data_IF_341464244412
#
_entry.id   IF_341464244412
#
_cell.length_a   1.000
_cell.length_b   1.000
_cell.length_c   1.000
_cell.angle_alpha   90.00
_cell.angle_beta   90.00
_cell.angle_gamma   90.00
#
_symmetry.space_group_name_H-M   'P 1'
#
loop_
_entity.id
_entity.type
_entity.pdbx_description
1 polymer ?
#
# COMPACT_ATOMS: atom_id res chain seq x y z
N UNK A 1 7.00 5.60 -11.41
CA UNK A 1 6.96 3.99 -10.96
C UNK A 1 8.18 3.04 -11.96
N UNK A 2 8.35 1.52 -11.29
CA UNK A 2 8.69 0.70 -11.74
C UNK A 2 8.26 0.44 -13.34
N UNK A 3 8.97 -0.11 -14.05
CA UNK A 3 8.44 -0.57 -15.45
C UNK A 3 7.77 -1.97 -15.24
N UNK A 4 6.35 -1.94 -15.27
CA UNK A 4 6.07 -3.26 -15.28
C UNK A 4 6.64 -4.86 -15.68
N UNK A 5 6.91 -4.32 -16.71
CA UNK A 5 7.44 -5.81 -17.30
C UNK A 5 8.58 -6.50 -16.89
N UNK A 6 9.46 -5.90 -15.83
CA UNK A 6 10.51 -6.08 -14.97
C UNK A 6 10.16 -6.52 -13.46
N UNK A 7 8.90 -6.95 -12.83
CA UNK A 7 8.26 -7.14 -12.09
C UNK A 7 8.09 -8.79 -12.07
N UNK A 8 8.53 -9.25 -10.63
CA UNK A 8 8.57 -10.72 -10.43
C UNK A 8 7.50 -10.73 -10.02
N UNK A 9 6.66 -12.05 -9.46
CA UNK A 9 5.78 -12.31 -8.62
C UNK A 9 6.15 -12.76 -7.57
N UNK A 10 5.48 -11.84 -6.06
CA UNK A 10 5.66 -11.75 -5.04
C UNK A 10 6.16 -13.13 -4.26
N UNK A 11 7.48 -13.26 -3.78
CA UNK A 11 7.47 -15.02 -3.05
C UNK A 11 6.67 -15.34 -2.20
N UNK A 12 6.67 -16.47 -1.87
CA UNK A 12 5.87 -17.52 -1.29
C UNK A 12 6.36 -17.14 0.05
N UNK A 13 4.86 -16.22 1.16
CA UNK A 13 5.56 -16.00 2.57
C UNK A 13 5.81 -14.99 3.25
N UNK A 14 6.17 -14.25 1.80
CA UNK A 14 6.70 -12.19 2.13
C UNK A 14 6.17 -12.26 2.93
N UNK A 15 6.51 -11.76 4.34
CA UNK A 15 5.72 -10.46 4.64
C UNK A 15 6.52 -9.16 5.53
N UNK A 16 5.95 -7.78 5.41
CA UNK A 16 6.13 -6.90 5.42
C UNK A 16 5.46 -5.94 6.03
N UNK A 17 6.03 -5.12 7.45
CA UNK A 17 5.00 -3.72 7.36
C UNK A 17 5.72 -2.54 6.56
N UNK A 18 4.57 -1.64 6.60
CA UNK A 18 4.30 -0.47 5.88
C UNK A 18 3.87 0.72 6.92
N UNK A 19 4.61 2.04 6.87
CA UNK A 19 4.61 3.07 8.23
C UNK A 19 5.63 2.21 9.18
N UNK A 20 4.98 3.46 10.58
CA UNK A 20 5.98 3.68 11.64
C UNK A 20 4.97 3.64 12.73
N UNK A 21 4.65 2.90 13.73
CA UNK A 21 3.63 3.52 14.63
C UNK A 21 4.46 3.99 15.75
N UNK A 22 5.71 4.39 15.26
CA UNK A 22 6.72 5.35 16.65
C UNK A 22 6.83 6.56 16.04
N UNK A 23 6.11 6.73 14.51
CA UNK A 23 6.13 7.93 13.99
C UNK A 23 5.60 9.33 14.67
N UNK A 24 6.24 10.48 15.01
CA UNK A 24 5.76 11.52 15.43
C UNK A 24 6.05 12.61 14.34
N UNK A 25 6.08 12.60 13.06
CA UNK A 25 6.03 13.49 11.91
C UNK A 25 5.21 12.22 10.71
N UNK A 26 4.98 12.96 9.62
CA UNK A 26 4.40 12.71 8.33
C UNK A 26 5.79 11.79 7.54
N UNK A 27 4.58 10.56 7.33
CA UNK A 27 5.36 9.61 6.63
C UNK A 27 5.04 9.79 5.32
N UNK A 28 5.92 9.39 4.00
CA UNK A 28 5.90 9.87 2.72
C UNK A 28 5.22 8.69 2.14
N UNK A 29 5.26 7.46 3.13
CA UNK A 29 4.72 6.39 2.47
C UNK A 29 2.86 6.45 2.94
N UNK A 30 2.44 7.29 3.61
CA UNK A 30 1.14 7.16 4.09
C UNK A 30 0.76 8.11 4.23
N UNK A 31 -0.71 8.32 3.55
CA UNK A 31 -1.13 9.46 2.79
C UNK A 31 -2.48 9.22 3.42
N UNK A 32 -3.27 10.34 3.98
CA UNK A 32 -4.90 10.77 4.50
C UNK A 32 -5.18 11.45 3.85
N UNK A 33 -6.63 11.50 3.15
CA UNK A 33 -7.55 12.51 2.36
C UNK A 33 -8.95 12.29 2.72
N UNK A 34 -9.68 13.43 2.18
CA UNK A 34 -11.13 13.31 1.91
C UNK A 34 -11.25 12.59 0.58
N UNK A 35 -12.37 11.78 0.05
CA UNK A 35 -13.20 11.26 -0.44
C UNK A 35 -14.89 11.08 -0.28
N UNK A 36 -15.26 11.99 -1.03
CA UNK A 36 -16.81 11.84 -1.61
C UNK A 36 -17.32 10.56 -1.88
N UNK A 37 -18.76 10.77 -2.12
CA UNK A 37 -19.14 9.75 -2.36
C UNK A 37 -19.44 9.48 -4.01
N UNK A 38 -18.98 10.57 -4.57
CA UNK A 38 -18.68 10.45 -6.13
C UNK A 38 -16.96 10.42 -6.98
N UNK A 39 -16.15 9.74 -5.50
CA UNK A 39 -15.27 9.57 -5.81
C UNK A 39 -13.64 11.16 -5.51
N UNK A 40 -14.66 11.78 -5.50
CA UNK A 40 -13.82 13.66 -5.38
C UNK A 40 -13.01 13.24 -4.16
N UNK A 41 -11.88 13.47 -4.38
CA UNK A 41 -10.59 13.56 -3.44
C UNK A 41 -10.12 14.71 -3.14
N UNK A 42 -9.85 15.33 -1.86
CA UNK A 42 -8.91 16.43 -1.56
C UNK A 42 -7.67 16.55 -1.76
N UNK A 43 -6.96 17.41 -1.38
CA UNK A 43 -5.45 17.27 -1.74
C UNK A 43 -4.69 16.17 -0.71
N UNK A 44 -4.27 15.65 -0.58
CA UNK A 44 -2.96 14.72 0.23
C UNK A 44 -2.86 15.63 1.19
N UNK A 45 -3.52 14.93 2.53
CA UNK A 45 -2.87 15.36 3.48
C UNK A 45 -1.76 14.03 4.75
N UNK A 46 -0.82 14.32 5.54
CA UNK A 46 0.26 13.42 6.13
C UNK A 46 -0.70 13.18 7.39
N UNK A 47 -2.05 13.80 7.79
CA UNK A 47 -2.74 13.33 9.06
C UNK A 47 -4.04 13.05 8.66
N UNK A 48 -4.77 12.70 9.58
CA UNK A 48 -6.08 12.60 9.59
C UNK A 48 -7.20 13.94 9.60
N UNK A 49 -7.60 14.26 8.08
CA UNK A 49 -8.38 15.24 7.30
C UNK A 49 -9.59 15.33 8.52
N UNK A 50 -10.20 16.25 8.39
CA UNK A 50 -11.26 17.02 8.94
C UNK A 50 -12.46 17.04 7.86
N UNK A 51 -13.04 15.88 7.12
CA UNK A 51 -13.59 15.49 6.22
C UNK A 51 -15.26 15.98 6.74
N UNK A 52 -16.51 15.72 6.07
CA UNK A 52 -17.52 16.13 5.65
C UNK A 52 -18.70 14.94 6.38
N UNK A 53 -19.77 15.21 6.66
CA UNK A 53 -20.58 14.18 6.97
C UNK A 53 -21.17 13.73 5.96
N UNK A 54 -21.06 12.64 5.20
CA UNK A 54 -21.16 11.73 4.36
C UNK A 54 -20.16 11.31 3.47
N UNK A 55 -18.92 11.71 3.85
CA UNK A 55 -17.62 11.47 3.14
C UNK A 55 -17.07 10.28 3.81
N UNK A 56 -15.76 10.47 3.37
CA UNK A 56 -14.59 9.43 3.79
C UNK A 56 -13.74 9.91 4.28
N UNK A 57 -13.07 9.83 5.22
CA UNK A 57 -11.72 9.92 5.62
C UNK A 57 -10.56 8.23 4.52
N UNK A 58 -10.10 8.77 4.46
CA UNK A 58 -9.36 7.80 3.71
C UNK A 58 -7.61 7.53 3.65
N UNK A 59 -7.56 6.11 4.35
CA UNK A 59 -6.12 6.10 4.36
C UNK A 59 -5.73 5.38 3.48
N UNK A 60 -4.43 5.52 2.62
CA UNK A 60 -3.70 5.10 1.64
C UNK A 60 -2.18 4.97 2.29
N UNK A 61 -1.63 3.57 2.48
CA UNK A 61 -0.41 3.57 2.55
C UNK A 61 0.28 2.22 1.67
N UNK A 62 1.13 2.74 1.57
CA UNK A 62 2.18 1.94 -0.01
C UNK A 62 3.51 1.16 0.45
N UNK A 63 3.43 -0.12 0.51
CA UNK A 63 4.36 -1.13 0.51
C UNK A 63 5.28 -0.43 0.25
N UNK A 64 6.64 -1.10 0.93
CA UNK A 64 7.77 -0.89 -0.66
C UNK A 64 8.28 -1.98 -1.20
N UNK A 65 8.49 -1.74 -2.42
CA UNK A 65 8.05 -2.75 -3.57
C UNK A 65 9.57 -3.40 -4.09
N UNK A 66 10.47 -3.36 -3.65
CA UNK A 66 12.18 -4.24 -4.06
C UNK A 66 12.45 -4.70 -2.65
N UNK A 67 12.50 -6.10 -3.18
CA UNK A 67 12.89 -7.20 -2.31
C UNK A 67 14.57 -7.31 -2.46
N UNK A 68 15.15 -8.00 -1.25
CA UNK A 68 16.18 -8.45 -1.13
C UNK A 68 16.70 -9.61 -1.89
N UNK A 69 16.00 -10.15 -2.11
CA UNK A 69 15.62 -11.22 -3.09
C UNK A 69 16.44 -12.89 -1.92
N UNK A 70 16.19 -12.47 -0.79
CA UNK A 70 16.59 -13.83 -0.27
C UNK A 70 16.04 -13.69 1.18
N UNK A 71 15.72 -12.47 1.97
CA UNK A 71 14.59 -12.63 3.08
C UNK A 71 13.58 -12.66 2.84
N UNK A 72 12.41 -13.95 3.31
CA UNK A 72 10.81 -13.54 3.41
C UNK A 72 10.55 -12.72 4.29
N UNK A 73 11.23 -12.63 5.34
CA UNK A 73 11.01 -11.87 6.77
C UNK A 73 11.80 -11.49 7.52
N UNK A 74 12.26 -10.11 8.15
CA UNK A 74 13.40 -9.82 8.59
C UNK A 74 12.89 -9.64 10.29
N UNK A 75 13.89 -9.72 11.30
CA UNK A 75 13.13 -9.20 12.60
C UNK A 75 12.72 -7.62 13.21
N UNK A 76 12.56 -7.13 12.24
CA UNK A 76 12.03 -6.13 12.29
C UNK A 76 11.13 -5.33 11.12
N UNK A 77 10.72 -6.70 10.29
CA UNK A 77 9.40 -6.82 9.32
C UNK A 77 9.49 -5.77 7.96
N UNK A 78 11.02 -5.12 8.36
CA UNK A 78 11.11 -3.75 7.25
C UNK A 78 12.17 -4.19 6.20
N UNK A 79 13.52 -4.46 7.07
CA UNK A 79 14.73 -4.53 6.47
C UNK A 79 14.80 -5.07 4.72
N UNK A 80 14.43 -6.01 4.35
CA UNK A 80 14.49 -6.70 3.83
C UNK A 80 13.51 -6.24 2.46
N UNK A 81 12.87 -5.35 2.79
CA UNK A 81 12.16 -4.55 2.09
C UNK A 81 13.19 -2.84 1.45
N UNK A 82 12.59 -2.83 0.61
CA UNK A 82 12.90 -1.15 0.23
C UNK A 82 12.32 -0.87 -0.80
N UNK A 83 11.71 1.07 -0.71
CA UNK A 83 11.06 1.36 -1.64
C UNK A 83 12.20 1.69 -3.22
N UNK A 84 11.25 1.48 -4.33
CA UNK A 84 12.12 2.17 -5.70
C UNK A 84 12.86 3.47 -5.01
N UNK A 85 13.77 3.81 -6.08
CA UNK A 85 14.07 5.41 -6.10
C UNK A 85 13.80 5.71 -7.35
N UNK A 86 12.71 5.85 -7.36
CA UNK A 86 11.62 6.89 -8.47
C UNK A 86 12.43 7.76 -9.30
N UNK A 87 12.30 7.65 -10.31
CA UNK A 87 12.93 8.90 -11.40
C UNK A 87 11.83 10.01 -11.89
N UNK A 88 11.82 10.94 -11.61
CA UNK A 88 10.64 11.86 -12.90
C UNK A 88 11.41 12.61 -13.90
N UNK A 89 12.22 12.44 -14.35
CA UNK A 89 12.93 12.87 -15.39
C UNK A 89 13.23 12.54 -16.57
N UNK A 90 12.65 13.13 -18.09
CA UNK A 90 12.46 12.02 -18.97
C UNK A 90 13.83 11.44 -19.14
N UNK A 91 14.07 10.00 -19.98
CA UNK A 91 14.97 9.64 -20.21
C UNK A 91 15.03 8.74 -18.99
N UNK A 92 15.05 8.74 -17.59
CA UNK A 92 15.26 7.57 -16.09
C UNK A 92 14.68 7.13 -16.00
N UNK A 93 15.00 6.13 -15.72
CA UNK A 93 14.23 4.65 -15.20
C UNK A 93 14.07 4.45 -14.00
N UNK A 94 12.69 4.21 -13.47
CA UNK A 94 12.98 4.15 -11.92
C UNK A 94 13.16 2.70 -11.43
N UNK A 95 14.33 2.48 -10.63
CA UNK A 95 14.55 1.00 -10.18
C UNK A 95 14.77 1.18 -8.50
N UNK A 96 14.58 -0.65 -8.43
CA UNK A 96 15.26 -0.92 -7.34
C UNK A 96 16.62 -0.29 -6.70
N UNK A 97 16.75 -0.13 -5.05
CA UNK A 97 18.42 -0.19 -4.94
C UNK A 97 19.08 -1.10 -5.15
N UNK A 98 20.17 -1.78 -5.55
CA UNK A 98 21.23 -2.84 -5.46
C UNK A 98 21.43 -3.64 -4.10
N UNK A 99 21.12 -3.40 -3.50
CA UNK A 99 20.73 -4.03 -1.74
C UNK A 99 19.60 -4.93 -2.07
N UNK A 100 18.39 -4.33 -2.76
CA UNK A 100 16.62 -4.72 -3.36
C UNK A 100 16.59 -5.42 -4.14
N UNK A 101 17.35 -5.95 -4.69
CA UNK A 101 17.45 -5.83 -6.25
C UNK A 101 16.15 -6.46 -7.30
N UNK A 102 15.30 -7.28 -6.30
CA UNK A 102 13.66 -7.72 -7.30
C UNK A 102 12.80 -6.65 -6.77
N UNK A 103 12.15 -6.37 -7.97
CA UNK A 103 10.84 -5.58 -8.58
C UNK A 103 9.80 -6.51 -8.38
N UNK A 104 9.03 -6.03 -7.08
CA UNK A 104 7.62 -6.94 -7.40
C UNK A 104 6.42 -5.66 -7.41
N UNK A 105 5.52 -6.47 -7.56
CA UNK A 105 4.02 -5.19 -7.65
C UNK A 105 3.60 -4.94 -6.58
N UNK A 106 3.61 -3.58 -6.28
CA UNK A 106 3.51 -2.73 -5.15
C UNK A 106 2.17 -3.40 -4.84
N UNK A 107 2.20 -3.45 -3.66
CA UNK A 107 0.93 -3.95 -2.39
C UNK A 107 0.54 -2.36 -2.12
N UNK A 108 -0.74 -2.00 -1.75
CA UNK A 108 -1.26 -0.82 -1.75
C UNK A 108 -2.17 -1.04 -0.88
N UNK A 109 -2.70 -0.37 0.53
CA UNK A 109 -3.37 -0.77 1.29
C UNK A 109 -4.43 0.47 1.75
N UNK A 110 -5.81 0.38 1.27
CA UNK A 110 -6.75 1.73 1.09
C UNK A 110 -7.66 1.44 2.15
N UNK A 111 -8.21 2.24 2.94
CA UNK A 111 -8.73 1.88 4.10
C UNK A 111 -9.57 3.17 3.94
N UNK A 112 -11.31 2.86 3.59
CA UNK A 112 -12.59 4.14 3.95
C UNK A 112 -12.80 4.09 5.01
N UNK A 113 -12.96 5.13 5.75
CA UNK A 113 -13.73 5.44 7.05
C UNK A 113 -14.50 6.09 6.76
N UNK A 114 -16.39 5.99 7.00
CA UNK A 114 -17.09 7.03 6.99
C UNK A 114 -17.47 7.70 8.21
N UNK A 115 -18.14 9.03 7.43
CA UNK A 115 -17.99 9.98 8.50
C UNK A 115 -19.66 9.65 8.42
N UNK A 116 -19.99 9.52 9.88
CA UNK A 116 -21.12 9.80 10.06
C UNK A 116 -21.65 10.96 11.31
N UNK A 117 -22.96 11.45 10.63
CA UNK A 117 -23.58 12.68 11.73
C UNK A 117 -23.07 13.00 12.86
N UNK A 118 -22.88 11.81 13.81
CA UNK A 118 -22.11 12.25 15.33
C UNK A 118 -20.50 11.79 15.43
N UNK A 119 -20.02 11.51 14.36
CA UNK A 119 -18.54 10.79 14.32
C UNK A 119 -17.90 12.03 13.54
N UNK A 120 -17.45 12.67 14.33
CA UNK A 120 -16.54 14.26 13.40
C UNK A 120 -14.84 13.51 13.48
N UNK A 121 -13.90 13.31 12.46
CA UNK A 121 -12.81 13.29 12.44
C UNK A 121 -11.94 13.75 13.11
N UNK A 122 -12.21 15.49 13.82
CA UNK A 122 -11.45 15.86 14.57
C UNK A 122 -11.27 15.34 16.31
N UNK A 123 -11.96 14.72 16.58
CA UNK A 123 -12.28 14.48 17.89
C UNK A 123 -11.54 12.60 17.45
N UNK A 124 -11.31 12.51 16.08
CA UNK A 124 -10.54 10.75 15.88
C UNK A 124 -8.89 10.66 16.48
N UNK A 125 -8.56 8.83 16.62
CA UNK A 125 -7.17 9.20 16.68
C UNK A 125 -6.92 7.61 16.48
N UNK A 126 -5.97 7.46 15.83
CA UNK A 126 -5.17 6.02 16.06
C UNK A 126 -4.90 5.62 17.17
N UNK A 127 -5.29 4.45 17.75
CA UNK A 127 -5.12 3.73 18.85
C UNK A 127 -3.43 3.46 19.52
N UNK A 128 -2.81 3.95 18.37
CA UNK A 128 -1.49 3.80 18.13
C UNK A 128 -1.10 5.46 18.20
N UNK A 129 -1.63 6.58 18.24
CA UNK A 129 -1.01 7.57 18.38
C UNK A 129 -0.64 7.48 20.21
N UNK A 130 0.91 7.27 20.20
CA UNK A 130 1.32 7.20 21.72
C UNK A 130 2.10 8.86 21.96
N UNK A 131 2.33 9.46 20.63
CA UNK A 131 2.74 11.05 21.18
C UNK A 131 2.21 11.68 21.88
N UNK A 132 2.82 12.87 21.98
CA UNK A 132 2.50 13.75 23.04
C UNK A 132 0.89 14.98 22.50
N UNK A 133 0.08 15.22 22.89
CA UNK A 133 -1.21 15.52 22.90
C UNK A 133 -1.53 17.05 22.25
N UNK A 134 -0.07 17.44 21.76
CA UNK A 134 -0.09 18.69 21.08
C UNK A 134 -0.11 18.50 19.55
N UNK A 135 0.35 17.24 19.09
CA UNK A 135 0.39 16.97 17.84
C UNK A 135 -1.02 16.61 16.97
N UNK A 136 -0.87 17.02 15.38
CA UNK A 136 -1.70 16.66 15.18
C UNK A 136 -1.84 14.96 15.61
N UNK A 137 -2.82 14.28 14.75
CA UNK A 137 -3.53 12.83 14.81
C UNK A 137 -3.26 11.88 13.70
N UNK A 138 -2.59 11.17 13.29
CA UNK A 138 -2.87 9.65 12.27
C UNK A 138 -1.18 9.46 11.94
N UNK A 139 -0.53 9.81 13.18
CA UNK A 139 0.97 9.89 12.17
C UNK A 139 1.64 8.68 12.57
N UNK A 140 1.31 7.97 13.72
CA UNK A 140 1.29 6.17 13.72
C UNK A 140 0.62 5.39 12.49
N UNK A 141 0.26 5.87 11.93
CA UNK A 141 -0.43 4.98 10.75
C UNK A 141 0.62 3.87 10.15
N UNK A 142 0.56 2.55 10.58
CA UNK A 142 0.94 1.45 9.55
C UNK A 142 0.53 0.61 9.10
N UNK A 143 0.44 -0.44 8.55
CA UNK A 143 0.20 -1.40 7.80
C UNK A 143 0.59 -3.03 7.83
N UNK A 144 -0.08 -4.08 8.17
CA UNK A 144 1.13 -5.45 7.87
C UNK A 144 0.36 -6.17 6.84
N UNK A 145 1.17 -6.78 6.41
CA UNK A 145 0.72 -7.56 5.15
C UNK A 145 1.97 -9.01 5.06
N UNK A 146 1.04 -10.13 4.32
CA UNK A 146 1.88 -11.21 4.24
C UNK A 146 0.98 -12.01 3.17
N UNK A 147 1.77 -12.64 2.37
CA UNK A 147 1.56 -13.25 0.98
C UNK A 147 1.02 -14.63 1.69
N UNK A 148 -0.45 -15.18 1.50
CA UNK A 148 -1.14 -15.91 1.52
C UNK A 148 -1.78 -16.70 0.37
N UNK A 149 -1.75 -16.05 -1.03
CA UNK A 149 -1.89 -16.21 -2.02
C UNK A 149 -1.41 -17.85 -3.06
N UNK A 150 -2.41 -18.29 -3.58
CA UNK A 150 -1.99 -19.28 -4.26
C UNK A 150 -0.79 -18.86 -5.69
N UNK A 151 0.49 -19.39 -5.30
CA UNK A 151 1.65 -19.45 -5.70
C UNK A 151 0.96 -18.69 -7.43
N UNK A 152 0.51 -20.27 -8.15
CA UNK A 152 -0.46 -19.80 -9.34
C UNK A 152 -0.67 -19.19 -10.08
N UNK A 153 -2.05 -18.44 -9.31
CA UNK A 153 -2.50 -17.36 -9.20
C UNK A 153 -1.68 -16.39 -9.50
N UNK A 154 -1.29 -15.94 -8.19
CA UNK A 154 -0.15 -14.86 -8.23
C UNK A 154 1.22 -14.63 -9.75
N UNK A 155 1.71 -15.81 -10.20
CA UNK A 155 2.71 -15.88 -11.32
C UNK A 155 2.06 -15.20 -12.67
N UNK A 156 0.15 -15.93 -12.43
CA UNK A 156 -0.88 -15.61 -13.81
C UNK A 156 -1.27 -14.16 -13.54
N UNK A 157 -1.27 -13.35 -12.62
CA UNK A 157 -1.78 -12.30 -12.78
C UNK A 157 -0.42 -11.31 -12.59
N UNK A 158 1.10 -11.68 -11.97
CA UNK A 158 1.85 -10.58 -12.69
C UNK A 158 2.41 -10.66 -13.93
N UNK A 159 2.34 -12.15 -14.73
CA UNK A 159 2.78 -12.47 -16.08
C UNK A 159 1.67 -11.71 -17.27
N UNK A 160 0.23 -12.37 -17.03
CA UNK A 160 -0.79 -11.97 -18.02
C UNK A 160 -1.55 -10.35 -17.53
N UNK A 161 -1.35 -9.72 -16.55
CA UNK A 161 -2.13 -8.29 -16.38
C UNK A 161 -0.59 -7.42 -16.30
N UNK A 162 -0.07 -7.77 -14.92
CA UNK A 162 0.79 -6.76 -14.18
C UNK A 162 1.82 -6.36 -15.86
N UNK A 163 2.91 -7.43 -15.89
CA UNK A 163 3.62 -7.27 -17.16
C UNK A 163 3.32 -7.18 -18.38
N UNK A 164 2.15 -7.24 -18.72
CA UNK A 164 1.30 -6.94 -20.35
C UNK A 164 0.37 -5.64 -19.84
N UNK A 165 0.88 -5.61 -18.95
CA UNK A 165 -0.42 -3.97 -18.58
C UNK A 165 -1.72 -3.69 -19.03
N UNK A 166 -2.17 -4.91 -18.47
CA UNK A 166 -3.30 -5.04 -18.94
C UNK A 166 -4.70 -4.93 -17.38
N UNK A 167 -5.05 -3.73 -17.18
CA UNK A 167 -6.05 -3.92 -16.31
C UNK A 167 -6.68 -5.07 -16.28
N UNK A 168 -7.18 -6.17 -15.69
CA UNK A 168 -7.73 -7.61 -15.62
C UNK A 168 -8.88 -7.95 -14.66
N UNK A 169 -8.82 -6.64 -13.94
CA UNK A 169 -10.40 -6.29 -13.05
C UNK A 169 -10.14 -7.43 -11.91
N UNK A 170 -11.21 -7.59 -11.47
CA UNK A 170 -11.31 -8.19 -9.61
C UNK A 170 -11.44 -9.72 -10.06
N UNK A 171 -10.54 -10.54 -9.69
CA UNK A 171 -10.82 -12.01 -10.37
C UNK A 171 -9.96 -12.34 -11.49
N UNK A 172 -9.98 -11.51 -12.27
CA UNK A 172 -8.97 -12.40 -13.76
C UNK A 172 -8.02 -12.92 -13.45
N UNK A 173 -7.59 -13.61 -14.25
CA UNK A 173 -5.74 -14.09 -14.21
C UNK A 173 -5.26 -14.26 -15.57
N UNK A 174 -6.21 -12.88 -16.40
CA UNK A 174 -5.48 -12.26 -17.77
C UNK A 174 -5.61 -13.63 -18.85
N UNK A 175 -5.78 -15.13 -18.96
CA UNK A 175 -5.65 -15.60 -19.30
C UNK A 175 -7.11 -17.00 -19.50
N UNK A 176 -8.33 -16.12 -19.62
CA UNK A 176 -9.63 -16.63 -19.54
C UNK A 176 -9.88 -17.89 -18.08
N UNK A 177 -9.19 -17.83 -17.19
CA UNK A 177 -9.69 -18.23 -16.02
C UNK A 177 -9.95 -17.00 -14.91
N UNK A 178 -10.32 -17.68 -14.22
CA UNK A 178 -11.25 -16.81 -12.86
C UNK A 178 -10.69 -16.95 -11.94
N UNK A 179 -10.76 -16.49 -10.87
CA UNK A 179 -10.33 -16.92 -9.06
C UNK A 179 -12.21 -16.88 -8.32
N UNK A 180 -12.62 -18.17 -8.32
CA UNK A 180 -13.68 -18.64 -7.79
C UNK A 180 -13.27 -18.90 -6.33
N UNK A 181 -14.44 -18.56 -5.39
CA UNK A 181 -14.01 -18.38 -4.14
C UNK A 181 -15.10 -19.58 -3.76
N UNK A 182 -14.37 -20.58 -3.39
CA UNK A 182 -14.61 -21.87 -2.74
C UNK A 182 -15.03 -21.21 -1.22
N UNK A 183 -16.42 -21.61 -0.81
CA UNK A 183 -16.57 -22.11 0.52
C UNK A 183 -15.74 -23.25 1.09
N UNK A 184 -15.23 -23.18 2.22
CA UNK A 184 -14.83 -24.05 3.13
C UNK A 184 -15.56 -25.47 3.22
#
# INVERSE_FOLDING_TARGET
>A
MLDPRTLQPIPAGLRMIAGNKNATGTQTNVQWQCQNVWNNQSAIDGMIPNCAVGDFVVLIIYFPECWDGVNLDSPDHQSHMAFAIYRNSPGQVSSCPTTHPVPIPRITEIVRYAVGARSNPVNWRLSSDMYSGSMRVGLSAHADWMDGWNRDAMISIVRNCINAQRDCGVGSLGDGRDLVYRSP
#
